data_IF_771119170921
#
_entry.id   IF_771119170921
#
_cell.length_a   1.000
_cell.length_b   1.000
_cell.length_c   1.000
_cell.angle_alpha   90.00
_cell.angle_beta   90.00
_cell.angle_gamma   90.00
#
_symmetry.space_group_name_H-M   'P 1'
#
loop_
_entity.id
_entity.type
_entity.pdbx_description
1 polymer ?
#
# COMPACT_ATOMS: atom_id res chain seq x y z
N UNK A 1 10.14 -6.32 -9.46
CA UNK A 1 8.95 -7.87 -8.97
C UNK A 1 10.48 -8.61 -7.64
N UNK A 2 11.67 -8.55 -7.85
CA UNK A 2 12.38 -9.25 -6.27
C UNK A 2 13.01 -8.35 -5.68
N UNK A 3 13.39 -6.81 -6.25
CA UNK A 3 13.58 -5.54 -4.83
C UNK A 3 12.77 -4.99 -4.54
N UNK A 4 11.51 -5.62 -4.95
CA UNK A 4 10.56 -4.83 -4.09
C UNK A 4 9.91 -6.17 -2.73
N UNK A 5 10.19 -7.42 -3.46
CA UNK A 5 9.53 -8.25 -2.11
C UNK A 5 11.29 -8.06 -1.50
N UNK A 6 12.18 -7.83 -1.61
CA UNK A 6 13.00 -7.78 -0.37
C UNK A 6 12.67 -6.51 0.04
N UNK A 7 12.40 -5.52 -0.13
CA UNK A 7 11.89 -4.20 0.44
C UNK A 7 10.62 -4.76 1.52
N UNK A 8 9.39 -5.50 1.07
CA UNK A 8 8.75 -5.68 1.40
C UNK A 8 9.17 -6.52 2.84
N UNK A 9 10.06 -7.84 2.84
CA UNK A 9 10.45 -8.83 3.40
C UNK A 9 11.23 -7.94 4.46
N UNK A 10 12.14 -6.79 4.48
CA UNK A 10 12.54 -6.15 5.12
C UNK A 10 11.23 -4.97 6.66
N UNK A 11 10.35 -4.67 5.81
CA UNK A 11 9.28 -4.00 6.16
C UNK A 11 8.72 -4.83 7.03
N UNK A 12 8.36 -6.02 6.69
CA UNK A 12 7.38 -6.99 7.60
C UNK A 12 8.49 -7.24 8.71
N UNK A 13 9.83 -7.76 8.74
CA UNK A 13 10.39 -7.83 9.95
C UNK A 13 10.71 -6.88 10.53
N UNK A 14 10.77 -5.61 10.02
CA UNK A 14 10.51 -4.65 11.26
C UNK A 14 9.60 -4.10 11.98
N UNK A 15 7.98 -4.87 11.22
CA UNK A 15 7.17 -4.08 11.85
C UNK A 15 6.39 -5.49 12.54
N UNK A 16 6.48 -6.42 12.75
CA UNK A 16 6.08 -7.91 12.68
C UNK A 16 6.19 -8.84 14.17
N UNK A 17 7.51 -7.69 14.54
CA UNK A 17 8.55 -8.66 15.21
C UNK A 17 8.47 -10.06 15.37
N UNK A 18 7.94 -10.82 17.14
CA UNK A 18 8.09 -12.24 17.24
C UNK A 18 6.83 -13.06 15.81
N UNK A 19 6.13 -12.59 15.25
CA UNK A 19 5.36 -12.79 14.67
C UNK A 19 5.29 -12.82 13.25
N UNK A 20 6.25 -12.73 12.70
CA UNK A 20 7.14 -12.60 11.52
C UNK A 20 6.41 -13.77 10.54
N UNK A 21 6.60 -15.25 10.88
CA UNK A 21 6.16 -16.00 10.24
C UNK A 21 4.48 -16.40 9.85
N UNK A 22 3.73 -16.08 10.54
CA UNK A 22 1.86 -15.58 10.19
C UNK A 22 1.71 -14.98 9.98
N UNK A 23 2.45 -13.75 10.12
CA UNK A 23 2.26 -12.24 9.37
C UNK A 23 2.22 -11.94 7.60
N UNK A 24 2.24 -13.10 6.97
CA UNK A 24 2.55 -13.28 5.33
C UNK A 24 1.20 -12.37 4.70
N UNK A 25 0.54 -11.72 5.34
CA UNK A 25 -0.86 -11.14 4.51
C UNK A 25 -1.65 -9.87 5.69
N UNK A 26 -1.00 -10.02 6.56
CA UNK A 26 -1.24 -8.98 7.44
C UNK A 26 -0.76 -7.53 7.68
N UNK A 27 -1.93 -6.48 7.51
CA UNK A 27 -1.65 -5.23 7.86
C UNK A 27 -1.08 -4.11 6.74
N UNK A 28 -0.93 -4.73 5.42
CA UNK A 28 -0.62 -3.20 4.70
C UNK A 28 -1.44 -3.32 3.13
N UNK A 29 -2.79 -3.79 3.13
CA UNK A 29 -3.83 -3.52 2.14
C UNK A 29 -3.75 -2.26 1.53
N UNK A 30 -3.33 -1.16 2.14
CA UNK A 30 -2.98 0.36 1.55
C UNK A 30 -1.63 0.26 0.37
N UNK A 31 -0.69 -0.56 1.08
CA UNK A 31 0.85 -0.76 0.13
C UNK A 31 0.20 -1.73 -0.92
N UNK A 32 -0.36 -2.90 -1.09
CA UNK A 32 -1.03 -3.80 -1.95
C UNK A 32 -1.38 -3.25 -2.88
N UNK A 33 -2.98 -2.19 -2.54
CA UNK A 33 -3.41 -1.53 -3.71
C UNK A 33 -2.71 -0.53 -4.34
N UNK A 34 -1.76 0.18 -3.73
CA UNK A 34 -0.64 0.72 -4.57
C UNK A 34 0.32 0.34 -5.33
N UNK A 35 0.59 -0.89 -5.16
CA UNK A 35 1.46 -1.80 -6.07
C UNK A 35 0.46 -1.78 -7.32
N UNK A 36 -0.76 -2.52 -7.22
CA UNK A 36 -1.47 -2.67 -8.18
C UNK A 36 -1.71 -1.54 -8.68
N UNK A 37 -2.10 -0.69 -8.64
CA UNK A 37 -2.28 0.82 -8.99
C UNK A 37 -1.45 1.29 -9.89
N UNK A 38 0.37 1.41 -9.60
CA UNK A 38 1.13 1.00 -10.38
C UNK A 38 1.78 0.40 -11.60
N UNK A 39 1.38 -1.36 -10.92
CA UNK A 39 1.14 -1.85 -12.09
C UNK A 39 0.26 -1.98 -13.39
N UNK A 40 -0.95 -1.67 -12.77
CA UNK A 40 -1.61 -1.01 -13.70
C UNK A 40 -1.42 0.68 -14.75
N UNK A 41 -0.44 1.04 -14.16
CA UNK A 41 0.10 2.48 -14.66
C UNK A 41 -0.71 3.81 -14.28
N UNK A 42 -1.67 3.52 -13.14
CA UNK A 42 -2.55 3.89 -13.01
C UNK A 42 -1.78 4.90 -12.04
N UNK A 43 -1.93 6.52 -11.19
CA UNK A 43 -1.38 7.05 -10.72
C UNK A 43 -1.22 6.86 -9.36
N UNK A 44 -0.87 6.54 -8.22
CA UNK A 44 -1.58 6.04 -6.84
C UNK A 44 -1.78 6.85 -5.32
N UNK A 45 -1.86 8.19 -6.38
CA UNK A 45 -2.25 9.53 -5.71
C UNK A 45 -4.04 8.89 -5.54
N UNK A 46 -4.24 8.68 -4.13
CA UNK A 46 -6.29 8.33 -4.47
C UNK A 46 -7.11 10.01 -4.15
N UNK A 47 -6.29 10.92 -4.00
CA UNK A 47 -6.82 11.87 -3.76
C UNK A 47 -6.08 13.50 -4.15
N UNK A 48 -7.35 13.94 -5.09
CA UNK A 48 -6.96 15.24 -5.93
C UNK A 48 -6.81 16.42 -4.93
N UNK A 49 -5.16 16.58 -4.18
CA UNK A 49 -4.82 17.13 -3.39
C UNK A 49 -3.55 16.79 -2.35
N UNK A 50 -2.48 17.24 -2.22
CA UNK A 50 -1.75 17.33 -1.24
C UNK A 50 -2.21 17.06 0.47
N UNK A 51 -3.32 17.78 0.58
CA UNK A 51 -4.06 17.78 2.12
C UNK A 51 -4.87 16.84 2.06
N UNK A 52 -5.96 16.72 1.39
CA UNK A 52 -6.62 15.60 1.44
C UNK A 52 -6.23 14.32 1.27
N UNK A 53 -4.87 14.20 0.59
CA UNK A 53 -4.52 12.57 0.81
C UNK A 53 -3.43 12.42 2.04
N UNK A 54 -3.78 13.19 2.80
CA UNK A 54 -2.33 13.19 4.02
C UNK A 54 -3.82 13.17 5.76
N UNK A 55 -4.97 13.88 5.79
CA UNK A 55 -5.56 13.70 6.64
C UNK A 55 -7.24 13.41 6.46
N UNK A 56 -7.12 12.77 5.05
CA UNK A 56 -8.68 12.30 5.27
C UNK A 56 -8.53 10.41 5.58
N UNK A 57 -9.85 9.88 5.70
CA UNK A 57 -9.60 8.46 5.78
C UNK A 57 -9.55 8.15 4.36
N UNK A 58 -9.15 6.79 4.08
CA UNK A 58 -9.21 6.13 3.12
C UNK A 58 -10.00 5.37 2.75
N UNK A 59 -10.89 5.67 1.45
CA UNK A 59 -12.04 4.15 1.59
C UNK A 59 -11.53 3.81 -0.03
N UNK A 60 -12.04 2.64 -0.20
CA UNK A 60 -11.93 1.90 -1.55
C UNK A 60 -12.50 2.46 -2.22
N UNK A 61 -13.27 3.13 -2.55
CA UNK A 61 -14.34 4.80 -3.46
C UNK A 61 -13.47 5.11 -3.65
N UNK A 62 -12.10 5.47 -3.29
CA UNK A 62 -11.42 6.70 -3.61
C UNK A 62 -10.18 5.90 -4.90
N UNK A 63 -10.15 4.31 -5.00
CA UNK A 63 -9.71 4.18 -5.95
C UNK A 63 -10.72 4.25 -7.57
N UNK A 64 -11.81 4.24 -7.16
CA UNK A 64 -12.46 4.30 -8.52
C UNK A 64 -12.62 5.87 -8.95
N UNK A 65 -12.80 7.33 -8.28
CA UNK A 65 -12.41 8.33 -8.69
C UNK A 65 -11.56 8.31 -9.87
N UNK A 66 -10.38 7.62 -10.24
CA UNK A 66 -9.11 7.52 -11.41
C UNK A 66 -9.54 7.58 -12.91
N UNK A 67 -10.34 8.70 -13.32
CA UNK A 67 -10.64 8.69 -14.55
C UNK A 67 -9.73 9.79 -14.85
#
# INVERSE_FOLDING_TARGET
>A
MEKNVMEWEKHVKKYSGNRYRGSCISTLHIRSNDQLCKDMGSNPRRKKGFLKDRFLPYSPADYAELD
#
